data_IF_664444128845
#
_entry.id   IF_664444128845
#
_cell.length_a   1.000
_cell.length_b   1.000
_cell.length_c   1.000
_cell.angle_alpha   90.00
_cell.angle_beta   90.00
_cell.angle_gamma   90.00
#
_symmetry.space_group_name_H-M   'P 1'
#
loop_
_entity.id
_entity.type
_entity.pdbx_description
1 polymer ?
#
# COMPACT_ATOMS: atom_id res chain seq x y z
N UNK A 1 7.20 3.33 -13.82
CA UNK A 1 6.00 3.09 -14.50
C UNK A 1 4.82 3.93 -13.47
N UNK A 2 3.91 4.01 -14.26
CA UNK A 2 2.43 5.13 -13.46
C UNK A 2 1.44 4.24 -14.30
N UNK A 3 0.33 4.12 -12.81
CA UNK A 3 -0.64 3.69 -13.39
C UNK A 3 -1.54 3.75 -14.28
N UNK A 4 -2.26 2.48 -14.76
CA UNK A 4 -2.98 2.74 -16.15
C UNK A 4 -3.91 1.81 -16.47
N UNK A 5 -5.34 2.20 -16.86
CA UNK A 5 -6.59 1.24 -17.20
C UNK A 5 -6.18 0.49 -18.10
N UNK A 6 -5.53 0.56 -19.23
CA UNK A 6 -4.68 -0.44 -20.28
C UNK A 6 -4.41 -1.37 -19.88
N UNK A 7 -3.34 -1.19 -18.59
CA UNK A 7 -2.12 -1.84 -18.23
C UNK A 7 -3.10 -2.54 -16.80
N UNK A 8 -4.56 -1.93 -16.39
CA UNK A 8 -5.16 -2.61 -15.40
C UNK A 8 -4.43 -2.55 -14.27
N UNK A 9 -3.58 -1.68 -14.44
CA UNK A 9 -2.88 -1.03 -12.92
C UNK A 9 -3.85 0.04 -12.43
N UNK A 10 -4.63 0.50 -13.05
CA UNK A 10 -5.35 1.79 -12.36
C UNK A 10 -7.04 1.13 -12.56
N UNK A 11 -7.88 0.82 -11.02
CA UNK A 11 -9.24 0.03 -11.33
C UNK A 11 -10.20 1.56 -10.41
N UNK A 12 -11.30 1.15 -10.50
CA UNK A 12 -12.61 1.71 -9.78
C UNK A 12 -12.36 1.46 -8.45
N UNK A 13 -12.51 2.14 -7.42
CA UNK A 13 -12.60 1.97 -6.01
C UNK A 13 -13.22 0.29 -5.92
N UNK A 14 -14.07 0.33 -5.82
CA UNK A 14 -15.05 -0.95 -6.05
C UNK A 14 -13.92 -2.38 -6.28
N UNK A 15 -13.48 -2.44 -7.66
CA UNK A 15 -12.60 -3.32 -7.93
C UNK A 15 -11.10 -3.52 -7.19
N UNK A 16 -11.07 -2.06 -6.26
CA UNK A 16 -9.46 -2.38 -5.51
C UNK A 16 -9.33 -3.99 -4.99
N UNK A 17 -10.13 -4.44 -4.51
CA UNK A 17 -9.91 -6.17 -4.10
C UNK A 17 -8.61 -5.75 -2.87
N UNK A 18 -9.04 -4.63 -2.11
CA UNK A 18 -7.88 -4.49 -1.02
C UNK A 18 -7.99 -5.83 0.05
N UNK A 19 -7.20 -6.57 0.41
CA UNK A 19 -7.20 -7.81 1.43
C UNK A 19 -7.75 -7.38 2.31
N UNK A 20 -8.56 -8.50 3.54
CA UNK A 20 -9.62 -8.25 4.74
C UNK A 20 -8.41 -8.11 5.95
N UNK A 21 -7.55 -7.22 6.06
CA UNK A 21 -6.84 -6.96 7.29
C UNK A 21 -7.26 -7.17 8.40
N UNK A 22 -7.07 -7.75 9.52
CA UNK A 22 -7.59 -7.94 10.69
C UNK A 22 -7.39 -6.12 11.57
N UNK A 23 -8.65 -5.89 11.55
CA UNK A 23 -8.02 -4.62 12.03
C UNK A 23 -7.97 -3.61 11.12
N UNK A 24 -8.03 -3.63 9.93
CA UNK A 24 -8.49 -2.57 9.06
C UNK A 24 -8.44 -2.59 7.99
N UNK A 25 -9.48 -2.24 7.58
CA UNK A 25 -10.84 -2.32 6.64
C UNK A 25 -10.67 -0.54 5.70
N UNK A 26 -10.57 -1.10 4.36
CA UNK A 26 -10.74 -0.41 3.27
C UNK A 26 -12.13 -0.14 3.12
N UNK A 27 -12.28 0.96 3.41
CA UNK A 27 -14.05 1.63 3.64
C UNK A 27 -14.75 2.06 1.87
N UNK A 28 -13.58 2.15 0.77
CA UNK A 28 -13.96 2.70 -0.55
C UNK A 28 -14.33 4.30 -0.78
N UNK A 29 -13.95 4.65 0.99
CA UNK A 29 -13.83 6.45 0.62
C UNK A 29 -13.32 7.31 0.03
N UNK A 30 -13.56 7.90 -0.51
CA UNK A 30 -13.45 9.07 -2.01
C UNK A 30 -13.64 9.94 -2.15
N UNK A 31 -12.54 10.69 -2.25
CA UNK A 31 -13.29 12.47 -2.33
C UNK A 31 -14.28 12.31 -4.04
N UNK A 32 -15.64 12.59 -3.95
CA UNK A 32 -15.78 12.28 -5.82
C UNK A 32 -15.77 13.61 -6.52
N UNK A 33 -15.93 13.74 -7.32
CA UNK A 33 -15.82 15.13 -8.34
C UNK A 33 -16.86 14.94 -9.16
N UNK A 34 -17.42 16.38 -9.39
CA UNK A 34 -18.77 16.74 -10.42
C UNK A 34 -18.86 17.70 -11.32
N UNK A 35 -19.49 17.71 -12.33
CA UNK A 35 -19.35 19.27 -12.86
C UNK A 35 -20.43 19.52 -12.19
N UNK A 36 -20.55 21.35 -12.22
CA UNK A 36 -21.03 21.73 -10.70
C UNK A 36 -21.94 23.33 -11.67
N UNK A 37 -23.27 23.03 -11.10
CA UNK A 37 -24.08 24.43 -11.15
C UNK A 37 -23.83 25.69 -10.51
N UNK A 38 -23.62 26.44 -10.80
CA UNK A 38 -22.94 27.77 -10.20
C UNK A 38 -23.87 28.88 -10.88
N UNK A 39 -25.16 28.68 -11.31
CA UNK A 39 -26.62 29.40 -11.49
C UNK A 39 -27.11 29.32 -9.88
N UNK A 40 -26.88 28.47 -8.35
CA UNK A 40 -27.20 28.88 -7.70
C UNK A 40 -26.27 28.55 -6.27
N UNK A 41 -26.61 28.75 -5.33
CA UNK A 41 -25.85 29.26 -4.18
C UNK A 41 -26.52 28.46 -2.74
N UNK A 42 -25.46 27.13 -2.47
CA UNK A 42 -23.71 26.81 -3.02
C UNK A 42 -24.14 25.76 -3.97
N UNK A 43 -23.01 26.37 -5.04
CA UNK A 43 -23.06 25.35 -6.30
C UNK A 43 -23.59 23.72 -6.04
N UNK A 44 -24.26 23.45 -6.70
CA UNK A 44 -24.57 22.17 -6.83
C UNK A 44 -24.16 21.23 -7.99
N UNK A 45 -24.45 19.50 -7.65
CA UNK A 45 -23.60 18.77 -8.65
C UNK A 45 -24.83 18.61 -9.77
N UNK A 46 -24.35 19.09 -10.87
CA UNK A 46 -25.65 18.32 -12.06
C UNK A 46 -25.27 16.54 -12.03
N UNK A 47 -26.78 16.15 -12.08
CA UNK A 47 -27.46 14.86 -12.33
C UNK A 47 -26.28 13.66 -13.45
N UNK A 48 -25.55 13.33 -13.12
CA UNK A 48 -25.20 12.44 -14.42
C UNK A 48 -23.68 13.09 -15.15
N UNK A 49 -23.08 13.68 -14.44
CA UNK A 49 -22.07 14.57 -14.68
C UNK A 49 -20.83 14.39 -13.46
N UNK A 50 -20.42 13.09 -12.84
CA UNK A 50 -19.83 12.91 -12.25
C UNK A 50 -18.53 12.32 -13.28
N UNK A 51 -17.31 12.35 -12.66
CA UNK A 51 -15.99 12.09 -13.68
C UNK A 51 -15.69 10.51 -12.55
N UNK A 52 -15.38 9.73 -13.80
CA UNK A 52 -15.04 8.64 -13.24
C UNK A 52 -13.90 8.75 -12.35
N UNK A 53 -13.58 7.85 -11.41
CA UNK A 53 -12.82 8.28 -10.33
C UNK A 53 -12.09 6.56 -10.56
N UNK A 54 -10.42 6.50 -10.67
CA UNK A 54 -9.54 5.04 -10.22
C UNK A 54 -8.76 5.69 -9.28
N UNK A 55 -8.29 4.46 -9.00
CA UNK A 55 -7.38 4.04 -7.86
C UNK A 55 -6.17 3.19 -8.21
N UNK A 56 -5.41 3.24 -8.11
CA UNK A 56 -3.92 2.49 -8.21
C UNK A 56 -4.48 1.09 -7.44
N UNK A 57 -4.46 -0.13 -8.48
CA UNK A 57 -4.69 -1.40 -7.90
C UNK A 57 -3.48 -1.29 -7.01
N UNK A 58 -3.74 -2.87 -5.98
CA UNK A 58 -3.16 -3.55 -5.13
C UNK A 58 -2.56 -5.55 -5.39
N UNK A 59 -1.59 -5.83 -4.71
CA UNK A 59 -1.06 -6.98 -4.55
C UNK A 59 -2.28 -7.41 -3.48
N UNK A 60 -1.95 -8.82 -3.29
CA UNK A 60 -2.34 -9.89 -2.07
C UNK A 60 -2.04 -8.97 -0.47
N UNK A 61 -0.79 -8.59 -0.35
CA UNK A 61 -0.53 -7.97 0.61
C UNK A 61 -1.14 -6.32 1.09
N UNK A 62 -1.58 -5.99 0.11
CA UNK A 62 -2.45 -4.86 0.11
C UNK A 62 -1.70 -3.66 -0.65
N UNK A 63 -0.38 -3.99 -0.92
CA UNK A 63 0.74 -2.86 -1.37
C UNK A 63 0.33 -2.33 -3.26
N UNK A 64 0.38 -1.03 -3.39
CA UNK A 64 0.07 -0.37 -4.91
C UNK A 64 1.13 -1.32 -5.88
N UNK A 65 1.09 -1.98 -6.89
CA UNK A 65 1.51 -2.38 -7.68
C UNK A 65 2.17 -1.66 -8.73
N UNK A 66 1.81 -0.52 -9.17
CA UNK A 66 2.00 0.72 -9.76
C UNK A 66 2.69 1.57 -9.41
N UNK A 67 3.17 3.07 -10.00
CA UNK A 67 4.35 3.53 -9.81
C UNK A 67 5.69 3.57 -9.59
N UNK A 68 6.61 3.91 -8.69
CA UNK A 68 7.72 3.51 -7.60
C UNK A 68 7.46 2.89 -6.75
N UNK A 69 7.74 1.59 -6.95
CA UNK A 69 8.09 0.95 -5.53
C UNK A 69 9.36 0.99 -4.99
N UNK A 70 9.48 1.52 -3.85
CA UNK A 70 10.80 1.48 -3.04
C UNK A 70 11.12 0.17 -2.59
N UNK A 71 12.60 -0.44 -1.87
CA UNK A 71 12.58 -1.40 -1.79
C UNK A 71 11.20 -2.23 -0.03
N UNK A 72 11.20 -1.27 0.19
CA UNK A 72 10.18 -1.30 1.62
C UNK A 72 8.85 -2.01 1.07
N UNK A 73 8.22 -1.54 -0.08
CA UNK A 73 7.16 -2.23 -0.98
C UNK A 73 7.69 -3.24 -1.80
N UNK A 74 8.74 -3.08 -2.27
CA UNK A 74 9.36 -4.70 -3.24
C UNK A 74 9.71 -5.57 -2.19
N UNK A 75 10.17 -5.13 -0.67
CA UNK A 75 10.58 -6.55 -0.35
C UNK A 75 9.60 -6.16 1.21
N UNK A 76 7.99 -6.16 1.35
CA UNK A 76 7.24 -6.14 2.48
C UNK A 76 7.92 -6.84 3.56
N UNK A 77 7.14 -5.94 4.84
CA UNK A 77 7.23 -6.37 6.14
C UNK A 77 5.77 -6.21 6.59
N UNK A 78 4.70 -5.20 5.55
CA UNK A 78 3.46 -5.07 6.30
C UNK A 78 2.76 -4.70 5.01
N UNK A 79 1.53 -3.79 5.39
CA UNK A 79 0.97 -2.70 4.26
C UNK A 79 1.47 -1.59 4.00
N UNK A 80 1.42 -1.21 3.36
CA UNK A 80 2.09 0.62 3.61
C UNK A 80 0.80 1.00 2.25
N UNK A 81 0.01 2.05 2.77
CA UNK A 81 -0.77 3.02 2.21
C UNK A 81 -0.77 4.08 2.37
N UNK A 82 -0.83 5.02 1.62
CA UNK A 82 -0.92 6.50 1.32
C UNK A 82 -2.14 7.46 1.93
N UNK A 83 -3.20 6.46 2.55
CA UNK A 83 -4.11 6.99 3.36
C UNK A 83 -4.75 6.35 4.98
N UNK A 84 -5.28 7.07 5.88
CA UNK A 84 -5.13 6.36 7.11
C UNK A 84 -6.35 7.04 7.83
N UNK A 85 -7.69 6.36 8.54
CA UNK A 85 -8.76 6.73 9.37
C UNK A 85 -8.01 7.60 10.91
N UNK A 86 -8.95 8.69 10.88
CA UNK A 86 -8.69 9.17 12.19
C UNK A 86 -9.63 8.18 13.27
N UNK A 87 -8.62 8.48 14.11
CA UNK A 87 -9.07 8.06 15.61
C UNK A 87 -10.58 8.49 16.19
N UNK A 88 -10.31 8.17 17.31
CA UNK A 88 -11.52 8.23 18.47
C UNK A 88 -11.54 9.50 18.36
N UNK A 89 -12.45 10.50 18.80
CA UNK A 89 -12.61 11.92 19.18
C UNK A 89 -12.43 12.63 18.06
N UNK A 90 -12.12 12.36 16.70
CA UNK A 90 -11.62 13.35 16.10
C UNK A 90 -12.45 12.78 14.33
N UNK A 91 -13.71 13.09 14.46
CA UNK A 91 -14.44 12.64 13.29
C UNK A 91 -13.90 11.20 12.90
N UNK A 92 -13.87 10.15 13.72
CA UNK A 92 -14.17 9.00 14.00
C UNK A 92 -14.29 8.29 12.75
N UNK A 93 -13.39 7.41 11.89
CA UNK A 93 -13.52 6.71 10.59
C UNK A 93 -13.39 7.65 9.43
N UNK A 94 -13.18 8.72 9.07
CA UNK A 94 -13.15 9.75 8.41
C UNK A 94 -11.61 9.28 7.64
N UNK A 95 -11.56 9.32 6.24
CA UNK A 95 -10.45 9.12 5.54
C UNK A 95 -9.36 10.33 5.72
N UNK A 96 -8.20 10.04 5.66
CA UNK A 96 -7.17 11.46 5.88
C UNK A 96 -5.63 10.83 5.16
N UNK A 97 -5.34 11.47 4.59
CA UNK A 97 -4.59 11.79 3.36
C UNK A 97 -2.85 11.52 4.28
N UNK A 98 -2.91 10.57 5.04
CA UNK A 98 -1.88 10.70 6.00
C UNK A 98 -1.55 8.93 5.81
N UNK A 99 0.04 8.51 5.65
CA UNK A 99 -0.16 7.14 5.49
C UNK A 99 -0.17 6.04 6.69
N UNK A 100 -0.59 4.90 6.09
CA UNK A 100 -0.66 4.00 7.32
C UNK A 100 0.71 2.34 7.24
N UNK A 101 0.71 2.29 7.97
CA UNK A 101 1.58 0.65 8.35
C UNK A 101 1.06 -0.39 9.36
N UNK A 102 0.41 -1.66 8.17
CA UNK A 102 0.16 -2.31 8.90
C UNK A 102 1.38 -3.74 9.19
N UNK A 103 1.99 -4.02 10.06
CA UNK A 103 2.93 -4.82 10.12
C UNK A 103 2.20 -6.07 9.41
N UNK A 104 2.62 -7.18 9.29
CA UNK A 104 2.70 -8.61 8.81
C UNK A 104 2.58 -9.31 10.24
N UNK A 105 2.09 -10.20 10.47
CA UNK A 105 2.14 -11.54 11.30
C UNK A 105 3.36 -11.76 11.62
N UNK A 106 4.08 -12.07 12.89
CA UNK A 106 5.60 -12.60 13.09
C UNK A 106 6.09 -13.51 12.32
N UNK A 107 4.70 -14.86 13.03
CA UNK A 107 4.71 -16.15 12.63
C UNK A 107 3.25 -16.76 11.52
N UNK A 108 3.63 -17.63 11.36
CA UNK A 108 2.19 -18.78 10.84
C UNK A 108 1.50 -18.76 11.81
N UNK A 109 1.23 -19.04 12.94
CA UNK A 109 0.16 -19.35 14.26
C UNK A 109 -0.01 -18.34 14.57
N UNK A 110 0.53 -17.14 14.27
CA UNK A 110 0.17 -15.97 14.54
C UNK A 110 -1.18 -15.04 13.77
N UNK A 111 -0.86 -15.16 12.21
CA UNK A 111 -1.81 -15.26 11.27
C UNK A 111 -2.89 -16.22 11.01
N UNK A 112 -2.70 -17.44 11.33
CA UNK A 112 -3.92 -18.32 11.42
C UNK A 112 -4.93 -18.49 12.36
N UNK A 113 -4.16 -17.48 13.55
CA UNK A 113 -5.28 -16.80 14.71
C UNK A 113 -6.04 -15.45 14.92
N UNK A 114 -5.38 -14.49 14.28
CA UNK A 114 -6.18 -13.71 13.56
C UNK A 114 -6.75 -13.53 12.26
N UNK A 115 -6.57 -14.67 11.70
CA UNK A 115 -7.49 -14.51 10.28
C UNK A 115 -6.41 -13.99 9.43
N UNK A 116 -5.29 -13.59 9.15
CA UNK A 116 -5.10 -12.38 8.72
C UNK A 116 -4.68 -13.12 6.94
N UNK A 117 -4.98 -12.72 5.87
CA UNK A 117 -4.70 -13.50 4.56
C UNK A 117 -3.43 -12.70 4.06
N UNK A 118 -2.28 -12.35 4.47
CA UNK A 118 -1.11 -12.16 3.89
C UNK A 118 -0.39 -13.09 5.12
N UNK A 119 0.53 -13.75 3.81
CA UNK A 119 1.93 -13.97 4.42
C UNK A 119 2.52 -13.64 5.61
N UNK A 120 2.70 -14.09 6.71
CA UNK A 120 3.60 -13.81 8.32
C UNK A 120 4.77 -13.90 7.81
N UNK A 121 5.60 -13.26 8.05
CA UNK A 121 6.96 -12.66 8.48
C UNK A 121 7.78 -14.02 8.41
N UNK A 122 7.79 -15.01 9.31
CA UNK A 122 8.24 -16.62 9.12
C UNK A 122 7.62 -17.29 7.89
N UNK A 123 6.88 -16.75 7.60
CA UNK A 123 6.49 -17.69 6.25
C UNK A 123 7.08 -17.22 4.73
N UNK A 124 7.29 -15.62 4.53
CA UNK A 124 7.81 -15.13 3.65
C UNK A 124 9.96 -14.66 4.01
N UNK A 125 9.83 -14.92 5.23
CA UNK A 125 11.67 -14.93 5.33
C UNK A 125 11.57 -15.74 6.12
N UNK A 126 11.95 -16.89 6.32
CA UNK A 126 12.22 -17.91 7.36
C UNK A 126 13.19 -17.77 7.94
N UNK A 127 14.35 -16.66 7.54
CA UNK A 127 15.70 -16.56 8.02
C UNK A 127 15.93 -15.38 7.63
N UNK A 128 17.29 -14.56 8.25
CA UNK A 128 17.15 -13.19 8.34
C UNK A 128 18.29 -12.51 6.79
N UNK A 129 18.91 -13.81 6.41
CA UNK A 129 19.69 -13.60 4.84
C UNK A 129 18.23 -13.59 3.55
N UNK A 130 17.48 -14.50 3.66
CA UNK A 130 16.36 -14.24 2.80
C UNK A 130 15.80 -12.65 3.19
N UNK A 131 15.61 -12.05 3.84
CA UNK A 131 15.14 -10.86 4.40
C UNK A 131 15.81 -9.89 3.56
N UNK A 132 17.60 -9.98 3.60
CA UNK A 132 18.33 -8.94 3.37
C UNK A 132 18.31 -9.48 1.85
N UNK A 133 18.56 -10.66 1.35
CA UNK A 133 18.41 -11.14 0.01
C UNK A 133 17.17 -10.79 -0.84
N UNK A 134 15.82 -10.22 -0.55
CA UNK A 134 14.84 -9.30 -0.69
C UNK A 134 15.17 -8.43 -1.34
N UNK A 135 15.31 -7.47 -0.08
CA UNK A 135 15.92 -5.96 0.42
C UNK A 135 16.79 -5.73 -1.06
N UNK A 136 18.28 -6.93 -0.90
CA UNK A 136 18.83 -6.25 -2.03
C UNK A 136 18.45 -6.87 -3.37
N UNK A 137 18.28 -7.40 -3.53
CA UNK A 137 16.96 -7.98 -5.01
C UNK A 137 16.41 -6.15 -5.15
N UNK A 138 15.55 -6.18 -4.54
CA UNK A 138 15.03 -4.91 -4.76
C UNK A 138 15.42 -3.04 -4.83
N UNK A 139 16.16 -3.25 -3.90
CA UNK A 139 17.42 -2.07 -4.05
C UNK A 139 18.15 -2.40 -5.58
N UNK A 140 18.51 -3.02 -5.89
CA UNK A 140 19.29 -3.27 -6.95
C UNK A 140 18.62 -3.21 -8.10
N UNK A 141 17.54 -4.04 -8.23
CA UNK A 141 16.65 -3.61 -9.65
C UNK A 141 16.19 -1.77 -9.88
N UNK A 142 15.95 -1.12 -8.17
CA UNK A 142 16.10 0.16 -8.93
C UNK A 142 17.45 0.73 -9.07
N UNK A 143 18.54 0.28 -8.88
CA UNK A 143 19.74 0.75 -9.06
C UNK A 143 20.28 0.63 -10.44
N UNK A 144 19.95 -0.05 -11.23
CA UNK A 144 19.69 -0.72 -12.46
C UNK A 144 18.39 0.05 -13.47
N UNK A 145 17.52 0.21 -12.56
CA UNK A 145 16.56 1.20 -13.04
C UNK A 145 16.64 3.01 -13.39
N UNK A 146 17.68 3.06 -12.71
CA UNK A 146 18.46 4.67 -12.14
C UNK A 146 17.26 5.08 -11.23
N UNK A 147 16.86 4.85 -10.19
CA UNK A 147 16.40 5.50 -9.49
C UNK A 147 16.97 5.60 -8.07
N UNK A 148 17.82 4.73 -7.78
CA UNK A 148 18.85 4.60 -6.95
C UNK A 148 20.27 4.59 -6.97
N UNK A 149 21.16 5.15 -5.92
CA UNK A 149 22.29 4.67 -6.51
C UNK A 149 22.95 3.86 -5.74
N UNK A 150 24.18 3.68 -5.71
CA UNK A 150 25.07 2.61 -5.21
C UNK A 150 25.17 2.57 -3.57
N UNK A 151 24.99 4.36 -2.85
CA UNK A 151 25.08 4.17 -1.52
C UNK A 151 23.68 4.03 -1.34
N UNK A 152 22.32 4.31 -1.83
CA UNK A 152 21.44 4.00 -1.10
C UNK A 152 21.25 2.28 -0.87
N UNK A 153 21.75 1.55 -1.92
CA UNK A 153 21.40 0.04 -2.36
C UNK A 153 22.11 -0.47 -1.14
N UNK A 154 23.19 0.13 -0.92
CA UNK A 154 24.70 -0.48 0.79
C UNK A 154 23.27 0.16 1.97
N UNK A 155 22.87 1.22 2.13
CA UNK A 155 22.15 1.72 2.86
C UNK A 155 21.12 0.73 3.42
N UNK A 156 20.27 0.27 2.37
CA UNK A 156 18.99 -0.44 2.51
C UNK A 156 19.21 -1.63 3.16
N UNK A 157 20.40 -2.68 2.49
CA UNK A 157 21.19 -3.76 2.88
C UNK A 157 22.10 -3.77 4.23
N UNK A 158 22.17 -2.53 4.97
CA UNK A 158 22.98 -2.35 5.88
C UNK A 158 21.81 -2.35 6.93
N UNK A 159 20.37 -1.38 6.67
CA UNK A 159 19.46 -1.60 7.71
C UNK A 159 19.03 -2.98 7.65
N UNK A 160 18.36 -3.91 6.82
CA UNK A 160 18.02 -4.46 6.78
C UNK A 160 18.67 -6.04 7.48
N UNK A 161 20.46 -5.85 7.62
CA UNK A 161 21.14 -6.33 8.37
C UNK A 161 21.37 -6.30 10.09
N UNK A 162 21.01 -4.66 10.52
CA UNK A 162 20.56 -4.75 11.52
C UNK A 162 19.11 -4.73 12.26
N UNK A 163 18.05 -5.47 11.36
CA UNK A 163 16.29 -6.19 11.38
C UNK A 163 16.24 -7.15 12.64
N UNK A 164 15.43 -7.05 12.80
CA UNK A 164 15.07 -8.38 13.52
C UNK A 164 14.40 -9.34 12.92
N UNK A 165 14.11 -9.16 11.31
CA UNK A 165 13.01 -10.15 10.84
C UNK A 165 14.03 -11.24 10.41
N UNK A 166 13.31 -12.40 10.42
CA UNK A 166 13.86 -13.93 10.55
C UNK A 166 14.98 -14.11 11.53
N UNK A 167 15.00 -13.60 12.76
CA UNK A 167 16.21 -13.97 13.61
C UNK A 167 15.30 -14.29 14.76
#
# INVERSE_FOLDING_TARGET
HYPSVTDGTLVSPEHLNFPDIPGFTYSGAINTLSDRDYSVQPPSPFPNRDYPLLVPTVDSDGNEIAGIRSPDIRAPIGTYTGWNYRGPKYAEGALMIVGSFIPFEKTAAEREKSGDPRLSLEERYPDNERYIEAVRKAANELNNERLLIDEDVERYVAIAKQSKIGK
#
